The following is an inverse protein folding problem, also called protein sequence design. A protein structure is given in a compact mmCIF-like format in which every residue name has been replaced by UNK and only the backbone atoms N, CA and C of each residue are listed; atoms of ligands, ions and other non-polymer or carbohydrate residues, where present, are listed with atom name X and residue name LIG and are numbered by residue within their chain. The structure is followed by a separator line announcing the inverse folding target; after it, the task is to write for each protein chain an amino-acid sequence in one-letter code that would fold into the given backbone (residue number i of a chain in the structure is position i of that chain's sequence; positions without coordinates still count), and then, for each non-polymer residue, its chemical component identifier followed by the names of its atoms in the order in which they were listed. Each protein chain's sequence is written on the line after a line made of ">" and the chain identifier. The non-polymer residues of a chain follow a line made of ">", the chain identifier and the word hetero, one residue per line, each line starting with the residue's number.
data_IF_635358812849
#
_entry.id   IF_635358812849
#
_cell.length_a   1.000
_cell.length_b   1.000
_cell.length_c   1.000
_cell.angle_alpha   90.00
_cell.angle_beta   90.00
_cell.angle_gamma   90.00
#
_symmetry.space_group_name_H-M   'P 1'
#
loop_
_entity.id
_entity.type
_entity.pdbx_description
1 polymer ?
#
# COMPACT_ATOMS: atom_id res chain seq x y z
N UNK A 1 7.82 5.89 -40.27
CA UNK A 1 6.77 4.86 -39.37
C UNK A 1 7.89 4.12 -38.11
N UNK A 2 8.39 4.96 -37.15
CA UNK A 2 9.68 4.30 -36.48
C UNK A 2 8.37 3.40 -35.28
N UNK A 3 7.53 3.74 -34.95
CA UNK A 3 6.40 3.22 -33.72
C UNK A 3 6.39 2.05 -33.46
N UNK A 4 7.07 1.02 -33.91
CA UNK A 4 6.85 -0.21 -33.74
C UNK A 4 7.72 -1.01 -34.22
N UNK A 5 9.14 -0.26 -33.49
CA UNK A 5 10.20 -0.91 -33.46
C UNK A 5 10.42 -1.85 -32.56
N UNK A 6 10.99 -3.18 -32.17
CA UNK A 6 10.67 -3.86 -31.52
C UNK A 6 11.48 -3.83 -29.67
N UNK A 7 11.90 -2.63 -29.97
CA UNK A 7 12.40 -2.00 -28.98
C UNK A 7 11.86 -1.34 -27.93
N UNK A 8 10.77 -0.57 -28.89
CA UNK A 8 9.81 0.22 -28.10
C UNK A 8 8.92 -0.97 -27.52
N UNK A 9 8.27 -1.75 -27.77
CA UNK A 9 8.26 -2.77 -27.41
C UNK A 9 8.32 -3.49 -26.03
N UNK A 10 9.56 -3.84 -25.74
CA UNK A 10 10.03 -4.48 -25.07
C UNK A 10 10.05 -3.03 -23.57
N UNK A 11 10.63 -1.83 -24.07
CA UNK A 11 10.37 -0.67 -23.48
C UNK A 11 8.89 -0.73 -22.67
N UNK A 12 8.13 -0.56 -23.23
CA UNK A 12 6.56 -0.80 -22.83
C UNK A 12 6.22 -1.28 -21.85
N UNK A 13 6.75 -2.34 -22.23
CA UNK A 13 6.59 -3.57 -21.18
C UNK A 13 7.41 -3.74 -19.66
N UNK A 14 8.61 -2.81 -19.59
CA UNK A 14 9.17 -2.69 -18.51
C UNK A 14 8.85 -1.62 -17.68
N UNK A 15 7.95 -0.22 -18.66
CA UNK A 15 6.70 0.59 -17.75
C UNK A 15 5.97 0.02 -17.21
N UNK A 16 5.66 -0.75 -17.91
CA UNK A 16 3.84 -1.69 -17.59
C UNK A 16 4.09 -2.16 -15.99
N UNK A 17 5.41 -3.10 -15.80
CA UNK A 17 5.70 -4.14 -15.00
C UNK A 17 6.34 -3.12 -13.75
N UNK A 18 7.07 -1.60 -14.26
CA UNK A 18 7.03 -0.97 -13.06
C UNK A 18 5.98 -0.69 -11.93
N UNK A 19 5.05 0.11 -13.32
CA UNK A 19 3.91 0.83 -12.72
C UNK A 19 3.41 -0.33 -11.81
N UNK A 20 2.91 -1.68 -12.31
CA UNK A 20 2.07 -2.76 -11.57
C UNK A 20 2.68 -2.73 -10.01
N UNK A 21 4.24 -2.50 -10.49
CA UNK A 21 5.04 -3.35 -9.06
C UNK A 21 4.53 -1.72 -8.14
N UNK A 22 4.62 -0.70 -8.41
CA UNK A 22 4.42 0.29 -7.58
C UNK A 22 3.30 0.05 -7.05
N UNK A 23 2.06 0.19 -8.20
CA UNK A 23 0.62 0.41 -7.41
C UNK A 23 0.51 -0.89 -6.61
N UNK A 24 0.61 -1.80 -6.62
CA UNK A 24 1.10 -3.41 -6.45
C UNK A 24 1.36 -2.63 -4.29
N UNK A 25 2.73 -2.51 -4.40
CA UNK A 25 3.07 -2.01 -3.45
C UNK A 25 2.41 -0.67 -2.24
N UNK A 26 1.64 0.45 -3.36
CA UNK A 26 1.17 1.06 -2.75
C UNK A 26 -0.08 0.31 -1.83
N UNK A 27 -0.69 -0.46 -2.82
CA UNK A 27 -1.79 -1.06 -1.97
C UNK A 27 -1.70 -1.68 -1.29
N UNK A 28 -0.79 -2.50 -0.99
CA UNK A 28 -0.18 -3.09 0.34
C UNK A 28 0.02 -2.11 1.36
N UNK A 29 1.00 -1.24 1.17
CA UNK A 29 1.32 -0.18 2.42
C UNK A 29 -0.27 0.63 2.95
N UNK A 30 -0.48 0.71 1.93
CA UNK A 30 -2.10 1.24 2.32
C UNK A 30 -3.31 0.46 2.84
N UNK A 31 -3.70 -0.44 2.32
CA UNK A 31 -4.58 -1.21 3.11
C UNK A 31 -4.19 -2.15 4.11
N UNK A 32 -3.67 -3.15 3.50
CA UNK A 32 -3.29 -4.03 4.26
C UNK A 32 -2.01 -3.93 5.30
N UNK A 33 -1.19 -3.11 5.67
CA UNK A 33 -0.36 -2.64 6.60
C UNK A 33 -1.45 -1.65 7.56
N UNK A 34 -2.57 -1.85 7.64
CA UNK A 34 -3.60 -0.80 8.74
C UNK A 34 -2.85 -1.64 10.30
N UNK A 35 -2.43 -0.66 10.86
CA UNK A 35 -2.40 -1.02 12.50
C UNK A 35 -3.24 -1.41 12.90
N UNK A 36 -3.31 -3.19 13.61
CA UNK A 36 -4.37 -3.16 14.64
C UNK A 36 -4.43 -1.99 15.55
N UNK A 37 -5.55 -1.01 15.56
CA UNK A 37 -5.85 -0.21 16.50
C UNK A 37 -6.49 -0.53 17.36
N UNK A 38 -5.89 -1.61 18.03
CA UNK A 38 -7.26 -2.06 19.66
C UNK A 38 -7.38 -0.69 20.12
N UNK A 39 -8.44 -0.13 20.11
CA UNK A 39 -9.41 0.73 20.37
C UNK A 39 -9.50 0.18 22.34
N UNK A 40 -8.51 0.62 22.79
CA UNK A 40 -8.56 0.02 24.40
C UNK A 40 -9.45 0.81 24.85
N UNK A 41 -10.77 -0.20 24.85
CA UNK A 41 -11.84 0.00 25.55
C UNK A 41 -12.30 0.74 27.13
N UNK A 42 -11.78 2.05 27.10
CA UNK A 42 -11.33 2.75 28.22
C UNK A 42 -12.76 2.40 29.12
N UNK A 43 -13.80 2.48 28.74
CA UNK A 43 -14.82 1.47 29.69
C UNK A 43 -14.57 0.59 30.59
N UNK A 44 -13.68 -0.41 30.21
CA UNK A 44 -13.67 -1.33 31.02
C UNK A 44 -12.38 -1.39 32.36
N UNK A 45 -11.92 0.15 32.01
CA UNK A 45 -11.15 0.85 33.20
C UNK A 45 -12.12 1.82 34.33
N UNK A 46 -12.35 0.94 35.29
CA UNK A 46 -12.67 2.03 36.48
C UNK A 46 -11.35 2.74 36.74
N UNK A 47 -11.14 3.71 37.04
CA UNK A 47 -9.92 4.75 37.07
C UNK A 47 -10.75 5.10 38.84
N UNK A 48 -10.64 4.13 39.53
CA UNK A 48 -10.54 4.89 40.95
C UNK A 48 -9.49 5.50 41.13
N UNK A 49 -9.50 6.78 40.65
CA UNK A 49 -8.90 8.08 41.21
C UNK A 49 -8.53 8.11 42.68
N UNK A 50 -8.07 7.15 43.41
CA UNK A 50 -7.26 7.45 44.49
C UNK A 50 -6.25 8.65 44.60
N UNK A 51 -6.19 9.42 44.69
CA UNK A 51 -4.99 10.42 45.02
C UNK A 51 -4.30 9.88 46.03
#
# INVERSE_FOLDING_TARGET
>A
MPQMSPIYWLLLMFYFLAIMIIMMTFIYFSFLNKPSIKLSDFSKYNFNWKW
#
